data_IF_379980776971
#
_entry.id   IF_379980776971
#
_cell.length_a   1.000
_cell.length_b   1.000
_cell.length_c   1.000
_cell.angle_alpha   90.00
_cell.angle_beta   90.00
_cell.angle_gamma   90.00
#
_symmetry.space_group_name_H-M   'P 1'
#
loop_
_entity.id
_entity.type
_entity.pdbx_description
1 polymer ?
#
# COMPACT_ATOMS: atom_id res chain seq x y z
N UNK A 1 4.91 17.86 4.42
CA UNK A 1 5.47 18.63 3.21
C UNK A 1 5.03 19.59 2.55
N UNK A 2 5.41 20.60 1.81
CA UNK A 2 4.81 21.52 1.44
C UNK A 2 5.64 21.80 0.02
N UNK A 3 6.65 21.41 0.13
CA UNK A 3 7.04 22.17 -1.63
C UNK A 3 8.23 20.64 -1.76
N UNK A 4 9.06 20.48 -3.25
CA UNK A 4 9.86 19.30 -3.25
C UNK A 4 10.84 19.37 -2.33
N UNK A 5 11.47 20.64 -2.11
CA UNK A 5 12.62 20.53 -1.17
C UNK A 5 12.87 19.55 -0.10
N UNK A 6 11.15 19.85 0.36
CA UNK A 6 11.23 19.58 1.83
C UNK A 6 11.14 17.58 2.35
N UNK A 7 11.17 17.00 0.74
CA UNK A 7 11.37 15.56 0.47
C UNK A 7 13.07 15.18 -0.02
N UNK A 8 13.97 15.97 -0.33
CA UNK A 8 14.94 16.04 -0.99
C UNK A 8 15.86 15.07 0.01
N UNK A 9 16.46 13.57 -0.45
CA UNK A 9 17.21 13.46 0.47
C UNK A 9 16.71 12.48 1.73
N UNK A 10 15.40 12.27 1.92
CA UNK A 10 14.70 12.47 3.07
C UNK A 10 14.62 10.24 2.63
N UNK A 11 14.69 9.73 4.01
CA UNK A 11 14.73 7.89 3.25
C UNK A 11 13.44 7.46 4.01
N UNK A 12 12.60 6.96 2.53
CA UNK A 12 11.04 6.48 2.45
C UNK A 12 11.13 5.42 2.22
N UNK A 13 10.47 4.53 3.36
CA UNK A 13 10.03 3.05 3.02
C UNK A 13 8.91 2.79 1.93
N UNK A 14 9.57 2.22 1.19
CA UNK A 14 8.67 2.06 0.13
C UNK A 14 8.61 0.15 -0.49
N UNK A 15 7.24 -0.09 -0.98
CA UNK A 15 7.53 -1.40 -2.10
C UNK A 15 7.95 -1.30 -2.91
N UNK A 16 8.31 -1.69 -3.84
CA UNK A 16 9.43 -1.88 -4.77
C UNK A 16 9.20 -1.33 -6.15
N UNK A 17 7.36 -1.56 -6.93
CA UNK A 17 7.44 -0.27 -7.97
C UNK A 17 7.32 0.83 -7.10
N UNK A 18 7.28 1.29 -6.15
CA UNK A 18 7.14 3.10 -5.85
C UNK A 18 8.85 3.95 -6.01
N UNK A 19 9.82 2.96 -5.96
CA UNK A 19 10.99 3.50 -6.29
C UNK A 19 11.36 4.38 -6.99
N UNK A 20 10.90 4.53 -8.67
CA UNK A 20 10.90 5.32 -8.88
C UNK A 20 10.25 6.40 -8.85
N UNK A 21 9.31 7.01 -8.28
CA UNK A 21 8.90 8.18 -8.05
C UNK A 21 9.28 8.37 -6.75
N UNK A 22 9.48 7.57 -5.95
CA UNK A 22 10.67 8.51 -4.66
C UNK A 22 12.03 9.08 -5.81
N UNK A 23 12.56 8.24 -6.30
CA UNK A 23 13.62 8.97 -6.98
C UNK A 23 13.59 10.24 -7.99
N UNK A 24 12.08 9.99 -8.55
CA UNK A 24 11.97 11.46 -8.91
C UNK A 24 12.00 12.59 -7.99
N UNK A 25 11.46 12.45 -6.95
CA UNK A 25 10.99 13.54 -5.73
C UNK A 25 12.69 13.28 -5.06
N UNK A 26 13.60 13.12 -5.50
CA UNK A 26 15.20 13.31 -5.00
C UNK A 26 15.37 12.90 -3.81
N UNK A 27 14.30 11.53 -3.33
CA UNK A 27 14.25 11.06 -1.98
C UNK A 27 15.19 9.93 -2.27
N UNK A 28 15.02 9.21 -0.95
CA UNK A 28 15.81 7.70 -1.03
C UNK A 28 15.08 6.97 -0.92
N UNK A 29 14.41 5.74 -1.41
CA UNK A 29 13.93 4.86 -1.55
C UNK A 29 14.56 3.80 -0.50
N UNK A 30 14.32 3.47 0.59
CA UNK A 30 14.37 2.04 1.07
C UNK A 30 13.51 1.17 1.01
N UNK A 31 13.68 0.03 0.33
CA UNK A 31 13.47 -1.18 0.51
C UNK A 31 12.70 -2.13 1.69
N UNK A 32 11.81 -2.16 2.35
CA UNK A 32 11.58 -2.85 3.71
C UNK A 32 10.35 -3.56 3.66
N UNK A 33 10.39 -4.38 4.10
CA UNK A 33 8.83 -5.22 4.15
C UNK A 33 7.87 -4.38 5.06
N UNK A 34 6.73 -4.69 4.71
CA UNK A 34 5.92 -3.32 4.62
C UNK A 34 5.92 -4.00 7.00
N UNK A 35 5.88 -5.38 7.18
CA UNK A 35 6.03 -5.90 8.28
C UNK A 35 7.28 -4.71 9.67
N UNK A 36 8.15 -4.45 8.63
CA UNK A 36 9.24 -4.09 9.33
C UNK A 36 9.26 -2.58 9.18
N UNK A 37 8.26 -2.11 8.76
CA UNK A 37 8.03 -0.34 8.69
C UNK A 37 7.96 0.42 9.80
N UNK A 38 7.05 -0.23 10.93
CA UNK A 38 6.91 0.46 12.18
C UNK A 38 8.45 0.54 13.09
N UNK A 39 9.37 0.01 13.41
CA UNK A 39 10.54 -0.77 14.01
C UNK A 39 11.42 0.41 12.86
N UNK A 40 11.56 0.18 11.82
CA UNK A 40 12.14 1.47 10.74
C UNK A 40 11.70 2.77 10.57
N UNK A 41 10.61 2.73 11.24
CA UNK A 41 10.38 4.43 11.32
C UNK A 41 10.68 5.06 13.16
N UNK A 42 10.20 3.82 14.01
CA UNK A 42 10.62 4.11 15.35
C UNK A 42 11.93 4.40 15.65
N UNK A 43 12.77 3.56 15.21
CA UNK A 43 14.57 3.67 14.90
C UNK A 43 14.48 4.87 14.25
N UNK A 44 14.63 5.24 13.62
CA UNK A 44 14.41 6.57 12.39
C UNK A 44 15.63 5.66 11.40
N UNK A 45 15.57 4.51 10.89
CA UNK A 45 15.86 4.20 9.63
C UNK A 45 15.64 4.31 8.58
N UNK A 46 14.00 5.05 8.75
CA UNK A 46 13.64 5.97 7.64
C UNK A 46 12.80 7.25 8.00
N UNK A 47 13.06 7.99 7.31
CA UNK A 47 12.10 9.13 7.90
C UNK A 47 10.78 9.50 7.64
N UNK A 48 10.36 8.75 6.44
CA UNK A 48 8.44 8.44 6.39
C UNK A 48 8.76 7.11 5.67
N UNK A 49 7.10 7.19 4.95
CA UNK A 49 6.80 6.05 4.13
C UNK A 49 6.03 6.67 2.91
N UNK A 50 5.52 5.90 1.63
CA UNK A 50 4.47 6.08 1.05
C UNK A 50 3.17 4.71 0.74
N UNK A 51 2.36 5.66 1.65
CA UNK A 51 0.82 4.27 1.36
C UNK A 51 -0.15 4.88 1.74
N UNK A 52 -1.64 4.63 1.06
CA UNK A 52 -2.91 4.95 1.47
C UNK A 52 -2.68 4.61 3.26
N UNK A 53 -3.69 5.46 3.81
CA UNK A 53 -4.19 5.17 5.10
C UNK A 53 -4.99 4.37 5.54
N UNK A 54 -5.64 3.33 4.69
CA UNK A 54 -5.70 2.19 5.52
C UNK A 54 -4.80 1.15 6.23
N UNK A 55 -3.71 1.48 5.26
CA UNK A 55 -2.45 0.21 5.76
C UNK A 55 -1.79 1.11 6.45
N UNK A 56 -1.32 2.78 6.95
CA UNK A 56 -1.18 3.39 7.85
C UNK A 56 -1.63 2.92 9.44
N UNK A 57 -3.29 2.68 8.60
CA UNK A 57 -4.05 2.24 10.28
C UNK A 57 -3.74 0.80 10.53
N UNK A 58 -3.81 0.14 9.52
CA UNK A 58 -3.40 -1.45 9.85
C UNK A 58 -2.48 -1.86 10.58
N UNK A 59 -0.96 -1.00 10.00
CA UNK A 59 0.61 -1.08 10.68
C UNK A 59 0.11 -0.30 11.98
N UNK A 60 -0.56 0.42 12.53
CA UNK A 60 -0.17 1.85 13.65
C UNK A 60 0.91 2.46 12.93
N UNK A 61 1.06 3.23 12.20
CA UNK A 61 2.23 4.10 11.39
C UNK A 61 1.68 5.64 11.70
N UNK A 62 0.33 5.70 12.17
CA UNK A 62 -0.03 7.33 11.83
C UNK A 62 0.52 8.15 13.13
N UNK A 63 0.57 7.39 14.45
CA UNK A 63 1.10 7.83 15.48
C UNK A 63 2.80 8.27 15.17
N UNK A 64 3.25 7.55 14.06
CA UNK A 64 4.58 8.23 13.89
C UNK A 64 5.30 9.17 12.85
N UNK A 65 3.78 9.14 12.90
CA UNK A 65 4.00 10.19 11.13
C UNK A 65 2.90 11.77 11.39
N UNK A 66 4.05 12.40 11.97
CA UNK A 66 3.36 13.41 11.72
C UNK A 66 2.60 14.82 11.24
N UNK A 67 3.10 14.14 9.95
CA UNK A 67 2.79 15.18 8.20
C UNK A 67 2.24 14.06 7.52
N UNK A 68 1.48 14.57 6.81
CA UNK A 68 0.60 14.10 5.92
C UNK A 68 0.50 14.61 3.88
N UNK A 69 0.95 14.21 3.60
CA UNK A 69 0.99 14.76 2.21
C UNK A 69 0.27 14.14 1.65
N UNK A 70 -1.44 14.22 0.85
CA UNK A 70 -2.32 13.20 0.38
C UNK A 70 -1.87 14.11 -1.34
N UNK A 71 -1.44 12.82 -2.26
CA UNK A 71 -1.46 13.31 -3.70
C UNK A 71 -2.68 13.48 -4.35
N UNK A 72 -3.61 14.41 -4.16
CA UNK A 72 -5.18 14.35 -5.37
C UNK A 72 -5.89 13.65 -4.88
N UNK A 73 -7.16 13.42 -5.57
CA UNK A 73 -8.30 12.88 -5.09
C UNK A 73 -7.81 11.38 -5.30
N UNK A 74 -7.15 11.00 -6.87
CA UNK A 74 -6.93 10.14 -7.04
C UNK A 74 -5.95 8.76 -6.54
N UNK A 75 -5.17 9.65 -6.02
CA UNK A 75 -3.87 9.42 -5.22
C UNK A 75 -2.79 8.64 -5.90
N UNK A 76 -1.76 8.47 -5.36
CA UNK A 76 -0.52 7.51 -6.23
C UNK A 76 -0.19 6.41 -5.99
N UNK A 77 -0.83 5.25 -5.40
CA UNK A 77 -0.91 4.20 -5.18
C UNK A 77 -1.96 4.07 -5.20
N UNK A 78 -3.20 3.14 -6.42
CA UNK A 78 -3.83 2.76 -6.49
C UNK A 78 -3.55 1.99 -7.29
N UNK A 79 -3.20 0.92 -6.84
CA UNK A 79 -2.34 -0.55 -7.64
C UNK A 79 -4.04 -1.76 -7.60
N UNK A 80 -4.54 -2.33 -8.68
CA UNK A 80 -5.43 -3.09 -8.96
C UNK A 80 -5.62 -4.21 -7.88
N UNK A 81 -6.30 -4.47 -7.17
CA UNK A 81 -6.30 -5.97 -5.94
C UNK A 81 -7.22 -6.53 -6.01
N UNK A 82 -7.01 -7.88 -6.43
CA UNK A 82 -7.63 -8.73 -6.64
C UNK A 82 -7.84 -9.91 -5.94
N UNK A 83 -9.04 -11.07 -5.62
CA UNK A 83 -8.94 -12.31 -5.10
C UNK A 83 -8.59 -12.80 -6.16
N UNK A 84 -7.64 -13.13 -5.90
CA UNK A 84 -6.96 -14.53 -6.97
C UNK A 84 -6.93 -16.45 -6.31
N UNK A 85 -7.29 -17.10 -7.10
CA UNK A 85 -7.20 -18.45 -6.54
C UNK A 85 -6.98 -19.55 -7.82
N UNK A 86 -5.86 -20.39 -7.05
CA UNK A 86 -5.14 -21.11 -7.77
C UNK A 86 -6.56 -21.57 -9.19
N UNK A 87 -6.22 -22.11 -10.42
CA UNK A 87 -6.77 -22.92 -11.53
C UNK A 87 -7.66 -23.48 -10.89
N UNK A 88 -6.11 -25.07 -10.79
CA UNK A 88 -6.98 -26.53 -10.10
C UNK A 88 -7.59 -26.75 -9.31
N UNK A 89 -7.55 -25.51 -8.36
CA UNK A 89 -8.30 -25.38 -7.00
C UNK A 89 -9.69 -25.35 -7.49
N UNK A 90 -9.99 -24.00 -8.40
CA UNK A 90 -10.90 -23.52 -8.80
C UNK A 90 -11.70 -24.89 -9.73
N UNK A 91 -11.23 -25.23 -10.57
CA UNK A 91 -11.54 -26.38 -10.98
C UNK A 91 -11.94 -27.72 -10.76
N UNK A 92 -11.46 -27.89 -9.46
CA UNK A 92 -11.88 -29.16 -8.27
C UNK A 92 -13.34 -29.28 -7.57
N UNK A 93 -13.33 -27.71 -7.97
CA UNK A 93 -14.76 -27.22 -6.93
C UNK A 93 -15.80 -28.07 -7.22
N UNK A 94 -17.06 -27.84 -6.44
CA UNK A 94 -18.44 -28.53 -7.22
C UNK A 94 -18.96 -26.88 -7.80
N UNK A 95 -19.84 -26.88 -9.00
CA UNK A 95 -20.55 -25.84 -9.69
C UNK A 95 -21.08 -24.45 -8.16
N UNK A 96 -22.05 -25.59 -7.25
CA UNK A 96 -22.57 -24.75 -6.24
C UNK A 96 -21.65 -24.23 -5.44
N UNK A 97 -20.60 -23.90 -5.01
CA UNK A 97 -19.29 -23.60 -4.73
C UNK A 97 -18.88 -22.57 -5.31
N UNK A 98 -18.60 -23.07 -6.53
CA UNK A 98 -17.81 -21.84 -7.43
C UNK A 98 -18.87 -20.69 -7.52
N UNK A 99 -20.35 -20.87 -7.83
CA UNK A 99 -21.23 -19.86 -7.70
C UNK A 99 -21.12 -18.87 -6.95
N UNK A 100 -20.78 -19.53 -5.68
CA UNK A 100 -21.07 -19.30 -4.16
C UNK A 100 -19.81 -18.16 -4.27
N UNK A 101 -18.54 -18.81 -4.61
CA UNK A 101 -17.31 -17.99 -4.57
C UNK A 101 -18.20 -16.71 -5.33
N UNK A 102 -18.49 -16.68 -6.74
CA UNK A 102 -18.68 -15.12 -7.85
C UNK A 102 -19.51 -14.23 -6.76
N UNK A 103 -20.75 -14.61 -5.92
CA UNK A 103 -21.53 -14.21 -5.56
C UNK A 103 -20.96 -13.30 -4.58
N UNK A 104 -20.37 -14.16 -3.50
CA UNK A 104 -19.19 -13.25 -2.38
C UNK A 104 -18.56 -12.15 -2.86
N UNK A 105 -17.46 -12.53 -4.36
CA UNK A 105 -16.80 -12.02 -4.64
C UNK A 105 -17.25 -10.54 -5.45
N UNK A 106 -19.01 -10.47 -5.93
CA UNK A 106 -19.41 -9.65 -6.98
C UNK A 106 -19.68 -8.36 -5.46
N UNK A 107 -20.46 -9.16 -4.56
CA UNK A 107 -20.74 -8.48 -3.12
C UNK A 107 -19.76 -7.52 -2.57
N UNK A 108 -18.26 -8.00 -2.32
CA UNK A 108 -17.18 -7.56 -2.20
C UNK A 108 -16.90 -6.29 -3.07
N UNK A 109 -16.87 -5.96 -4.04
CA UNK A 109 -16.78 -5.47 -5.16
C UNK A 109 -17.48 -4.22 -5.10
N UNK A 110 -18.61 -4.89 -4.52
CA UNK A 110 -20.18 -3.49 -5.13
C UNK A 110 -20.26 -2.51 -3.89
N UNK A 111 -19.72 -3.31 -2.61
CA UNK A 111 -19.51 -2.25 -1.67
C UNK A 111 -18.27 -1.95 -1.08
N UNK A 112 -17.33 -1.61 -2.08
CA UNK A 112 -15.74 -1.43 -1.66
C UNK A 112 -15.66 -0.21 -2.63
N UNK A 113 -17.08 0.35 -3.17
CA UNK A 113 -16.96 1.92 -3.60
C UNK A 113 -17.68 3.07 -3.34
#
# INVERSE_FOLDING_TARGET
>A
MRTLEDIKGMKIAITGKYAPIVKALDAVPVEVPIQDWYPALERGVVDGCLNHFAVLRVFKLLDLLPNHTVFGPGGINMGAVGIIMNANTWGSLPKDIQEAFFEDSEDIYSHSL
#
